data_IF_275650002596
#
_entry.id   IF_275650002596
#
_cell.length_a   1.000
_cell.length_b   1.000
_cell.length_c   1.000
_cell.angle_alpha   90.00
_cell.angle_beta   90.00
_cell.angle_gamma   90.00
#
_symmetry.space_group_name_H-M   'P 1'
#
loop_
_entity.id
_entity.type
_entity.pdbx_description
1 polymer ?
#
# COMPACT_ATOMS: atom_id res chain seq x y z
N UNK A 1 -34.66 33.79 -8.41
CA UNK A 1 -33.44 34.28 -7.12
C UNK A 1 -32.93 33.06 -7.16
N UNK A 2 -31.53 33.84 -6.97
CA UNK A 2 -30.13 32.84 -7.23
C UNK A 2 -29.81 31.80 -6.11
N UNK A 3 -29.19 30.90 -7.48
CA UNK A 3 -28.73 29.55 -6.37
C UNK A 3 -27.26 30.10 -5.47
N UNK A 4 -27.45 29.60 -4.17
CA UNK A 4 -26.68 29.35 -3.05
C UNK A 4 -26.68 28.57 -2.27
N UNK A 5 -26.18 27.39 -2.44
CA UNK A 5 -25.92 26.20 -1.53
C UNK A 5 -24.98 25.35 -2.36
N UNK A 6 -24.00 24.97 -1.21
CA UNK A 6 -22.88 23.97 -1.39
C UNK A 6 -21.71 24.75 -1.68
N UNK A 7 -20.92 25.50 -0.92
CA UNK A 7 -18.91 25.75 -1.21
C UNK A 7 -19.00 25.52 0.17
N UNK A 8 -19.61 24.47 1.13
CA UNK A 8 -18.64 23.68 2.05
C UNK A 8 -18.52 22.18 2.00
N UNK A 9 -17.77 21.64 2.53
CA UNK A 9 -17.31 20.37 2.34
C UNK A 9 -16.26 19.57 1.50
N UNK A 10 -15.26 20.17 1.72
CA UNK A 10 -14.07 19.38 1.43
C UNK A 10 -13.04 19.86 2.21
N UNK A 11 -12.56 21.35 2.39
CA UNK A 11 -11.32 21.46 3.18
C UNK A 11 -11.31 20.85 4.74
N UNK A 12 -12.65 20.27 5.27
CA UNK A 12 -12.85 19.74 6.54
C UNK A 12 -12.87 18.27 6.62
N UNK A 13 -12.83 17.87 5.83
CA UNK A 13 -12.69 15.97 5.81
C UNK A 13 -11.17 16.16 5.11
N UNK A 14 -10.03 16.55 5.14
CA UNK A 14 -8.47 16.66 4.98
C UNK A 14 -8.08 17.20 6.71
N UNK A 15 -8.74 17.71 7.24
CA UNK A 15 -8.44 17.75 8.83
C UNK A 15 -8.08 16.16 9.22
N UNK A 16 -9.14 15.89 9.39
CA UNK A 16 -10.17 14.58 10.18
C UNK A 16 -8.80 13.51 9.71
N UNK A 17 -8.46 13.06 8.40
CA UNK A 17 -7.30 12.26 7.82
C UNK A 17 -6.07 12.24 8.57
N UNK A 18 -5.75 13.34 8.58
CA UNK A 18 -4.36 13.96 9.21
C UNK A 18 -4.25 14.17 10.76
N UNK A 19 -5.85 13.70 11.52
CA UNK A 19 -5.63 14.36 12.95
C UNK A 19 -5.98 12.69 12.91
N UNK A 20 -6.26 11.36 12.16
CA UNK A 20 -6.41 10.10 12.85
C UNK A 20 -4.93 9.50 12.47
N UNK A 21 -4.16 10.47 11.69
CA UNK A 21 -2.70 10.02 11.52
C UNK A 21 -1.91 10.26 12.61
N UNK A 22 -1.97 11.40 12.96
CA UNK A 22 -1.05 12.27 14.38
C UNK A 22 -1.57 11.21 15.18
N UNK A 23 -3.11 10.76 15.71
CA UNK A 23 -3.31 9.58 16.25
C UNK A 23 -3.16 8.56 16.69
N UNK A 24 -2.70 7.79 15.29
CA UNK A 24 -2.20 6.39 14.88
C UNK A 24 -0.42 6.64 15.77
N UNK A 25 -0.08 7.93 15.08
CA UNK A 25 1.29 7.81 15.56
C UNK A 25 1.06 8.16 17.29
N UNK A 26 0.65 9.00 17.77
CA UNK A 26 0.69 9.00 19.11
C UNK A 26 0.12 7.89 19.73
N UNK A 27 -0.93 7.20 19.33
CA UNK A 27 -1.48 6.00 19.42
C UNK A 27 -0.38 4.70 19.77
N UNK A 28 0.38 4.99 19.04
CA UNK A 28 1.57 3.24 19.04
C UNK A 28 2.93 4.22 19.63
N UNK A 29 2.73 5.14 20.45
CA UNK A 29 3.65 5.77 20.83
C UNK A 29 5.66 5.08 20.45
N UNK A 30 5.67 5.70 19.28
CA UNK A 30 6.76 5.09 18.89
C UNK A 30 8.37 4.66 19.60
N UNK A 31 8.78 3.98 19.98
CA UNK A 31 9.51 3.92 21.31
C UNK A 31 10.63 4.50 20.97
N UNK A 32 10.80 5.93 21.69
CA UNK A 32 12.12 6.59 21.66
C UNK A 32 11.95 7.82 20.39
N UNK A 33 11.17 7.41 19.45
CA UNK A 33 10.83 9.13 18.81
C UNK A 33 10.85 10.01 19.71
N UNK A 34 11.99 10.76 19.31
CA UNK A 34 11.77 12.04 20.23
C UNK A 34 10.56 13.32 19.29
N UNK A 35 10.22 14.25 19.91
CA UNK A 35 9.21 15.57 19.26
C UNK A 35 9.77 15.97 17.90
N UNK A 36 11.26 15.86 17.75
CA UNK A 36 11.45 16.22 16.51
C UNK A 36 11.40 15.18 15.25
N UNK A 37 11.58 13.58 15.83
CA UNK A 37 11.05 13.16 14.81
C UNK A 37 9.68 13.12 14.54
N UNK A 38 8.59 12.99 15.35
CA UNK A 38 7.01 12.94 15.23
C UNK A 38 7.26 14.70 13.91
N UNK A 39 7.76 15.80 14.74
CA UNK A 39 7.30 16.59 13.64
C UNK A 39 7.95 16.63 12.30
N UNK A 40 9.07 15.92 12.18
CA UNK A 40 9.58 15.59 10.26
C UNK A 40 8.65 14.92 9.93
N UNK A 41 7.88 14.03 10.40
CA UNK A 41 7.39 13.04 9.81
C UNK A 41 5.79 12.99 9.48
N UNK A 42 5.30 13.77 10.54
CA UNK A 42 4.00 14.76 10.40
C UNK A 42 4.22 15.80 9.07
N UNK A 43 5.53 17.07 9.20
CA UNK A 43 5.80 17.60 8.26
C UNK A 43 5.34 17.07 6.99
N UNK A 44 6.57 15.98 6.98
CA UNK A 44 6.91 14.85 5.12
C UNK A 44 4.79 14.33 5.07
N UNK A 45 4.70 14.11 5.77
CA UNK A 45 3.14 13.05 5.80
C UNK A 45 2.27 14.52 4.86
N UNK A 46 2.14 15.37 5.68
CA UNK A 46 1.61 16.62 5.50
C UNK A 46 1.71 16.97 3.64
N UNK A 47 3.01 17.33 3.68
CA UNK A 47 3.34 17.75 2.29
C UNK A 47 3.15 16.61 1.11
N UNK A 48 3.35 15.57 1.65
CA UNK A 48 3.04 14.79 0.30
C UNK A 48 1.49 14.16 -0.01
N UNK A 49 0.56 14.16 1.28
CA UNK A 49 -1.21 14.06 1.12
C UNK A 49 -1.65 15.27 0.13
N UNK A 50 -0.74 16.63 0.37
CA UNK A 50 -1.49 17.73 -0.37
C UNK A 50 -1.08 17.85 -1.69
N UNK A 51 0.06 17.33 -2.39
CA UNK A 51 0.89 16.97 -3.40
C UNK A 51 0.23 15.69 -4.34
N UNK A 52 -0.20 14.63 -3.31
CA UNK A 52 -0.75 13.66 -3.87
C UNK A 52 -2.55 14.01 -4.39
N UNK A 53 -3.34 14.54 -3.33
CA UNK A 53 -4.49 14.78 -3.40
C UNK A 53 -4.79 15.84 -4.71
N UNK A 54 -3.85 16.11 -5.07
CA UNK A 54 -3.44 17.68 -6.25
C UNK A 54 -3.63 16.91 -7.17
N UNK A 55 -2.81 15.79 -7.43
CA UNK A 55 -2.32 15.03 -8.36
C UNK A 55 -3.36 14.09 -9.31
N UNK A 56 -3.70 13.45 -7.68
CA UNK A 56 -4.94 12.47 -7.61
C UNK A 56 -6.71 12.68 -7.66
N UNK A 57 -6.69 14.29 -8.46
CA UNK A 57 -7.81 14.92 -8.15
C UNK A 57 -9.05 14.17 -8.68
N UNK A 58 -9.91 13.18 -8.34
CA UNK A 58 -11.26 12.43 -8.91
C UNK A 58 -10.68 11.04 -9.58
N UNK A 59 -9.08 10.49 -8.88
CA UNK A 59 -9.46 8.92 -8.76
C UNK A 59 -10.34 8.43 -7.79
N UNK A 60 -10.98 7.66 -8.51
CA UNK A 60 -11.88 6.48 -7.19
C UNK A 60 -10.81 5.62 -6.12
N UNK A 61 -11.04 5.74 -4.90
CA UNK A 61 -10.92 5.47 -3.75
C UNK A 61 -9.63 6.38 -3.33
N UNK A 62 -10.12 7.84 -3.64
CA UNK A 62 -8.56 8.25 -3.39
C UNK A 62 -8.64 8.55 -1.81
N UNK A 63 -9.48 8.59 -1.04
CA UNK A 63 -9.71 8.81 0.32
C UNK A 63 -9.05 7.57 1.04
N UNK A 64 -9.45 6.51 0.46
CA UNK A 64 -9.23 4.93 0.93
C UNK A 64 -7.65 4.78 0.66
N UNK A 65 -7.03 4.73 0.04
CA UNK A 65 -5.92 5.21 -0.83
C UNK A 65 -4.84 6.17 0.45
N UNK A 66 -5.08 6.95 0.27
CA UNK A 66 -4.50 8.02 1.32
C UNK A 66 -4.22 7.06 2.88
N UNK A 67 -5.96 6.65 3.37
CA UNK A 67 -5.76 6.07 4.95
C UNK A 67 -4.48 5.20 4.67
N UNK A 68 -5.24 4.40 3.51
CA UNK A 68 -3.63 2.68 3.58
C UNK A 68 -2.51 3.27 3.75
N UNK A 69 -2.05 4.57 3.00
CA UNK A 69 -0.89 4.65 2.62
C UNK A 69 -0.34 5.39 4.09
N UNK A 70 -1.33 6.00 4.86
CA UNK A 70 -0.66 6.77 5.76
C UNK A 70 -0.68 5.47 6.94
N UNK A 71 -1.50 4.78 6.85
CA UNK A 71 -1.24 3.48 8.21
C UNK A 71 0.01 2.54 7.92
N UNK A 72 -0.14 2.40 6.27
CA UNK A 72 1.19 1.60 6.50
C UNK A 72 2.70 2.48 6.72
N UNK A 73 2.72 3.99 6.82
CA UNK A 73 4.27 4.33 6.91
C UNK A 73 3.78 4.32 8.43
N UNK A 74 3.04 3.55 9.28
CA UNK A 74 2.46 3.83 10.47
C UNK A 74 3.26 2.58 11.30
N UNK A 75 3.25 1.55 10.71
CA UNK A 75 3.57 0.72 10.72
C UNK A 75 5.28 0.37 10.34
N UNK A 76 6.03 1.25 8.94
CA UNK A 76 6.80 1.22 8.73
C UNK A 76 7.67 1.92 10.17
N UNK A 77 6.76 3.23 10.69
CA UNK A 77 7.58 4.06 12.06
C UNK A 77 7.56 2.91 12.97
N UNK A 78 6.94 1.68 13.22
CA UNK A 78 7.29 0.90 14.50
C UNK A 78 8.60 -0.33 14.45
N UNK A 79 9.07 -0.21 12.90
CA UNK A 79 10.16 -1.13 12.55
C UNK A 79 11.60 -1.17 13.11
N UNK A 80 11.96 0.43 13.17
CA UNK A 80 13.40 0.66 13.80
C UNK A 80 13.70 1.69 13.70
N UNK A 81 14.96 2.08 13.69
CA UNK A 81 16.25 3.51 13.69
C UNK A 81 15.53 4.23 13.15
N UNK A 82 15.09 5.29 14.32
CA UNK A 82 14.05 6.78 13.41
C UNK A 82 15.02 7.07 12.42
N UNK A 83 16.31 7.19 11.85
CA UNK A 83 17.00 8.12 11.33
C UNK A 83 16.88 6.88 9.63
N UNK A 84 16.67 5.72 9.92
CA UNK A 84 17.03 5.17 8.83
C UNK A 84 15.42 4.95 8.60
N UNK A 85 14.72 4.93 9.43
CA UNK A 85 12.53 5.01 9.46
C UNK A 85 12.88 6.18 8.67
N UNK A 86 12.75 7.13 8.87
CA UNK A 86 12.47 8.41 8.04
C UNK A 86 12.71 8.41 6.21
N UNK A 87 14.43 7.84 6.05
CA UNK A 87 14.90 7.77 4.47
C UNK A 87 13.60 6.71 4.07
N UNK A 88 13.34 5.73 4.39
CA UNK A 88 12.38 4.34 3.73
C UNK A 88 11.05 5.05 3.96
N UNK A 89 10.21 5.73 4.44
CA UNK A 89 9.27 6.67 4.70
C UNK A 89 9.54 7.58 3.40
N UNK A 90 10.62 8.40 3.22
CA UNK A 90 10.59 9.44 2.20
C UNK A 90 10.34 8.01 0.70
N UNK A 91 11.44 7.40 0.79
CA UNK A 91 11.19 6.95 -0.54
C UNK A 91 10.04 6.15 -0.98
N UNK A 92 9.67 5.68 -0.38
CA UNK A 92 8.24 4.89 0.26
C UNK A 92 6.78 5.79 -0.88
N UNK A 93 6.87 7.21 0.26
CA UNK A 93 5.70 8.01 -0.13
C UNK A 93 6.22 8.73 -1.73
N UNK A 94 7.83 8.67 -1.74
CA UNK A 94 8.09 9.40 -4.00
C UNK A 94 7.71 8.39 -4.79
N UNK A 95 7.59 7.15 -4.55
CA UNK A 95 7.09 5.69 -5.25
C UNK A 95 5.14 5.94 -5.34
N UNK A 96 4.82 6.02 -4.20
CA UNK A 96 3.34 6.43 -4.25
C UNK A 96 2.81 7.71 -5.24
N UNK A 97 3.53 8.65 -6.05
CA UNK A 97 3.27 9.39 -6.65
C UNK A 97 2.27 8.75 -8.51
N UNK A 98 2.11 9.59 -9.01
CA UNK A 98 0.95 9.67 -10.30
C UNK A 98 1.87 9.30 -11.38
N UNK A 99 3.05 9.95 -11.02
CA UNK A 99 4.15 10.02 -12.42
C UNK A 99 4.98 8.17 -12.50
N UNK A 100 4.52 7.76 -11.32
CA UNK A 100 5.10 6.10 -11.43
C UNK A 100 4.37 5.25 -11.71
N UNK A 101 3.51 5.44 -12.29
CA UNK A 101 2.81 4.49 -13.20
C UNK A 101 3.24 4.11 -14.90
N UNK A 102 4.29 4.56 -15.26
CA UNK A 102 5.11 4.09 -16.15
C UNK A 102 6.32 3.99 -15.94
N UNK A 103 6.81 4.19 -15.04
CA UNK A 103 8.00 4.42 -14.42
C UNK A 103 8.03 2.63 -13.55
N UNK A 104 7.15 2.67 -12.78
CA UNK A 104 7.14 1.41 -11.55
C UNK A 104 6.48 0.87 -11.93
N UNK A 105 6.21 -0.75 -10.88
CA UNK A 105 6.00 -2.19 -10.88
C UNK A 105 4.79 -1.10 -10.00
N UNK A 106 3.51 -1.50 -10.40
CA UNK A 106 2.09 -1.15 -9.82
C UNK A 106 1.78 -2.44 -9.20
N UNK A 107 1.21 -2.36 -8.15
CA UNK A 107 0.25 -4.15 -7.41
C UNK A 107 -0.14 -2.97 -6.91
N UNK A 108 -1.39 -3.66 -7.16
CA UNK A 108 -3.15 -3.97 -6.86
C UNK A 108 -3.70 -5.17 -5.79
N UNK A 109 -3.97 -4.68 -5.09
CA UNK A 109 -4.53 -5.76 -3.60
C UNK A 109 -6.64 -4.94 -3.93
N UNK A 110 -6.63 -6.26 -4.09
CA UNK A 110 -7.94 -6.19 -4.24
C UNK A 110 -9.09 -7.70 -3.42
N UNK A 111 -10.19 -7.04 -3.04
CA UNK A 111 -11.22 -7.91 -2.51
C UNK A 111 -10.79 -7.92 -1.13
N UNK A 112 -10.09 -7.34 -0.49
CA UNK A 112 -10.11 -6.79 1.01
C UNK A 112 -11.27 -5.40 1.62
N UNK A 113 -10.49 -5.33 2.60
CA UNK A 113 -11.18 -3.88 3.00
C UNK A 113 -10.24 -2.49 3.47
N UNK A 114 -9.84 -1.67 2.41
CA UNK A 114 -10.71 -1.31 1.21
C UNK A 114 -10.63 -2.15 0.30
N UNK A 115 -11.52 -2.17 -0.93
CA UNK A 115 -11.51 -3.39 -2.03
C UNK A 115 -10.52 -2.86 -2.72
N UNK A 116 -9.99 -1.55 -3.17
CA UNK A 116 -8.93 -1.86 -4.68
C UNK A 116 -8.08 -0.87 -3.50
N UNK A 117 -7.04 -1.02 -3.58
CA UNK A 117 -6.01 -0.53 -2.95
C UNK A 117 -4.33 -0.63 -4.11
N UNK A 118 -3.82 0.44 -4.30
CA UNK A 118 -2.24 0.07 -5.11
C UNK A 118 -1.34 0.66 -4.31
N UNK A 119 0.00 0.35 -4.95
CA UNK A 119 1.61 0.31 -4.76
C UNK A 119 2.03 0.80 -6.16
N UNK A 120 2.66 1.58 -5.69
CA UNK A 120 4.26 1.58 -6.82
C UNK A 120 5.38 1.49 -5.95
N UNK A 121 6.45 0.36 -6.50
CA UNK A 121 7.16 -0.35 -6.33
C UNK A 121 8.62 -0.49 -7.62
N UNK A 122 9.80 -0.07 -6.75
CA UNK A 122 10.93 -0.51 -8.25
C UNK A 122 10.91 -1.59 -8.00
N UNK A 123 10.85 -2.90 -6.92
CA UNK A 123 11.11 -4.36 -6.71
C UNK A 123 10.05 -4.55 -5.74
N UNK A 124 9.98 -6.24 -5.36
CA UNK A 124 8.53 -6.95 -4.50
C UNK A 124 9.12 -6.07 -3.17
N UNK A 125 10.76 -6.32 -2.58
CA UNK A 125 11.30 -5.92 -1.53
C UNK A 125 11.07 -4.52 -0.89
N UNK A 126 10.40 -3.15 -1.75
CA UNK A 126 9.85 -2.11 -1.67
C UNK A 126 8.86 -2.23 -0.20
N UNK A 127 7.83 -3.23 -0.46
CA UNK A 127 6.37 -3.14 0.62
C UNK A 127 6.75 -5.20 1.38
N UNK A 128 5.99 -4.93 2.25
CA UNK A 128 6.05 -6.02 2.89
C UNK A 128 4.48 -6.46 2.57
N UNK A 129 4.13 -7.92 1.94
CA UNK A 129 3.21 -7.90 1.81
C UNK A 129 2.21 -8.52 3.06
N UNK A 130 3.11 -9.54 3.92
CA UNK A 130 2.39 -9.85 5.10
C UNK A 130 2.02 -8.32 6.10
N UNK A 131 2.29 -7.85 5.95
CA UNK A 131 1.81 -6.63 6.41
C UNK A 131 0.39 -5.88 5.93
N UNK A 132 0.85 -5.66 4.81
CA UNK A 132 -0.59 -5.45 3.93
C UNK A 132 -1.38 -6.26 4.01
N UNK A 133 -0.88 -7.79 3.72
CA UNK A 133 -1.88 -8.65 4.16
C UNK A 133 -2.81 -8.32 5.42
N UNK A 134 -2.06 -8.22 6.12
CA UNK A 134 -2.96 -8.08 7.30
C UNK A 134 -3.76 -6.70 8.00
N UNK A 135 -2.92 -6.06 7.42
CA UNK A 135 -4.20 -4.68 6.89
C UNK A 135 -5.46 -4.48 6.30
N UNK A 136 -5.24 -5.14 5.31
CA UNK A 136 -6.50 -5.03 3.91
C UNK A 136 -7.34 -6.38 3.60
N UNK A 137 -6.57 -7.57 4.56
CA UNK A 137 -7.01 -8.48 3.91
C UNK A 137 -7.95 -8.77 2.79
N UNK A 138 -6.60 -9.03 1.82
CA UNK A 138 -6.99 -8.68 0.10
C UNK A 138 -6.87 -10.49 -0.21
N UNK A 139 -8.03 -11.13 -1.16
CA UNK A 139 -7.78 -12.27 -2.18
C UNK A 139 -7.16 -12.08 -3.08
N UNK A 140 -6.45 -10.82 -3.73
CA UNK A 140 -6.36 -10.95 -5.07
C UNK A 140 -4.85 -9.84 -5.46
N UNK A 141 -3.66 -10.51 -5.73
CA UNK A 141 -3.13 -9.15 -5.99
C UNK A 141 -2.44 -9.06 -7.67
N UNK A 142 -2.73 -7.74 -8.17
CA UNK A 142 -3.10 -7.80 -9.65
C UNK A 142 -1.34 -6.64 -10.51
N UNK A 143 -0.06 -7.53 -10.66
CA UNK A 143 1.04 -7.04 -10.94
C UNK A 143 1.12 -6.28 -12.28
N UNK A 144 1.11 -4.66 -12.70
CA UNK A 144 1.34 -4.49 -13.56
C UNK A 144 2.66 -3.92 -13.48
N UNK A 145 3.76 -4.39 -14.90
CA UNK A 145 4.72 -3.63 -14.91
C UNK A 145 5.01 -2.48 -15.67
N UNK A 146 5.88 -1.60 -15.91
CA UNK A 146 6.09 -0.23 -16.08
C UNK A 146 6.09 -0.05 -17.50
N UNK A 147 4.87 1.00 -18.10
CA UNK A 147 5.15 1.00 -19.56
C UNK A 147 4.45 0.07 -20.37
N UNK A 148 5.08 -0.51 -21.35
CA UNK A 148 4.57 -1.63 -22.64
C UNK A 148 5.16 -2.77 -22.04
N UNK A 149 6.37 -2.84 -20.75
CA UNK A 149 6.61 -4.01 -20.36
C UNK A 149 5.83 -5.66 -20.79
N UNK A 150 6.53 -6.39 -20.92
CA UNK A 150 5.31 -7.39 -20.72
C UNK A 150 5.84 -9.07 -19.42
N UNK A 151 5.67 -9.78 -18.87
CA UNK A 151 6.00 -10.54 -17.87
C UNK A 151 6.19 -12.00 -19.21
N UNK A 152 7.77 -12.04 -18.61
CA UNK A 152 7.97 -13.41 -19.44
C UNK A 152 7.69 -14.62 -18.15
N UNK A 153 7.84 -15.92 -18.81
CA UNK A 153 7.78 -17.02 -18.28
C UNK A 153 8.35 -16.90 -16.62
N UNK A 154 9.73 -16.72 -17.07
CA UNK A 154 10.95 -16.56 -16.08
C UNK A 154 10.56 -15.30 -14.97
N UNK A 155 10.38 -14.08 -15.32
CA UNK A 155 9.81 -13.30 -14.87
C UNK A 155 9.46 -13.50 -13.55
N UNK A 156 8.08 -13.78 -14.29
CA UNK A 156 6.57 -13.97 -13.92
C UNK A 156 7.34 -15.37 -12.43
N UNK A 157 7.80 -16.51 -12.95
CA UNK A 157 8.04 -17.56 -11.96
C UNK A 157 9.01 -16.76 -10.52
N UNK A 158 10.28 -16.23 -11.59
CA UNK A 158 10.82 -15.69 -10.18
C UNK A 158 10.14 -14.30 -8.94
N UNK A 159 8.96 -13.80 -9.53
CA UNK A 159 8.39 -12.75 -8.91
C UNK A 159 7.23 -13.21 -8.19
N UNK A 160 6.89 -14.82 -8.62
CA UNK A 160 5.87 -15.54 -7.70
C UNK A 160 6.66 -16.16 -6.51
N UNK A 161 7.82 -16.91 -6.36
CA UNK A 161 8.93 -17.39 -5.71
C UNK A 161 9.01 -16.01 -4.79
N UNK A 162 9.58 -14.68 -5.03
CA UNK A 162 9.06 -13.74 -3.96
C UNK A 162 8.11 -13.49 -3.52
N UNK A 163 6.99 -13.85 -3.83
CA UNK A 163 5.45 -13.61 -3.31
C UNK A 163 5.34 -14.65 -2.38
N UNK A 164 5.53 -16.13 -2.07
CA UNK A 164 5.88 -17.29 -1.57
C UNK A 164 6.89 -16.96 -0.20
N UNK A 165 8.05 -16.53 -0.81
CA UNK A 165 8.71 -16.30 0.32
C UNK A 165 8.94 -15.43 1.18
N UNK A 166 7.68 -14.28 1.08
CA UNK A 166 7.74 -12.84 1.75
C UNK A 166 5.76 -13.96 3.50
N UNK A 167 5.19 -14.46 2.21
CA UNK A 167 3.97 -15.05 3.17
C UNK A 167 4.55 -16.34 3.69
N UNK A 168 4.87 -17.60 2.71
CA UNK A 168 5.11 -18.55 3.83
C UNK A 168 6.38 -18.24 5.00
N UNK A 169 6.83 -17.23 5.15
CA UNK A 169 8.14 -16.86 6.09
C UNK A 169 7.49 -17.00 7.93
N UNK A 170 6.33 -16.21 7.27
CA UNK A 170 5.19 -15.46 8.54
C UNK A 170 4.36 -16.56 8.89
N UNK A 171 3.95 -17.18 7.83
CA UNK A 171 2.47 -17.59 7.96
C UNK A 171 2.37 -19.51 7.18
N UNK A 172 3.73 -19.70 7.51
CA UNK A 172 3.34 -21.09 6.61
C UNK A 172 2.54 -21.79 5.59
N UNK A 173 2.84 -22.59 5.21
CA UNK A 173 1.89 -22.96 3.80
C UNK A 173 0.52 -24.03 4.08
N UNK A 174 0.22 -24.14 5.45
CA UNK A 174 -0.59 -24.45 6.10
C UNK A 174 -1.23 -23.21 6.76
N UNK A 175 -1.20 -22.09 6.82
CA UNK A 175 -2.11 -21.04 6.71
C UNK A 175 -2.86 -20.44 5.77
N UNK A 176 -1.58 -20.05 5.05
CA UNK A 176 -1.83 -19.76 3.30
C UNK A 176 -1.84 -20.21 2.52
N UNK A 177 -2.42 -20.48 1.30
CA UNK A 177 -2.78 -20.81 0.19
C UNK A 177 -2.73 -20.00 -1.11
N UNK A 178 -1.55 -19.77 -2.10
CA UNK A 178 -0.91 -19.01 -3.16
C UNK A 178 -1.38 -19.79 -4.24
N UNK A 179 -2.44 -19.51 -4.75
CA UNK A 179 -2.91 -20.28 -5.88
C UNK A 179 -1.86 -19.45 -7.13
N UNK A 180 -2.17 -20.37 -7.87
CA UNK A 180 -1.44 -20.13 -9.59
C UNK A 180 -1.75 -18.76 -10.19
N UNK A 181 -0.20 -18.37 -10.94
CA UNK A 181 -0.55 -17.15 -11.46
C UNK A 181 -0.57 -17.31 -12.39
N UNK A 182 -1.28 -16.45 -13.16
CA UNK A 182 -1.59 -15.98 -14.45
C UNK A 182 -1.11 -15.27 -15.33
N UNK A 183 -0.07 -15.59 -15.76
CA UNK A 183 0.52 -14.64 -16.89
C UNK A 183 -0.14 -14.42 -18.47
N UNK A 184 -0.68 -13.74 -18.16
CA UNK A 184 -2.01 -13.70 -19.92
C UNK A 184 -0.32 -13.29 -20.91
N UNK A 185 -0.20 -14.34 -21.81
CA UNK A 185 0.72 -14.24 -22.86
C UNK A 185 0.51 -12.87 -23.84
N UNK A 186 0.97 -12.20 -23.39
CA UNK A 186 0.69 -10.69 -24.48
C UNK A 186 0.09 -9.76 -23.31
N UNK A 187 -0.16 -9.75 -22.10
CA UNK A 187 -0.61 -8.87 -21.18
C UNK A 187 0.44 -8.61 -20.45
N UNK A 188 0.45 -7.31 -19.47
CA UNK A 188 1.64 -6.32 -18.82
C UNK A 188 0.99 -6.72 -17.40
N UNK A 189 0.04 -7.54 -17.12
CA UNK A 189 -0.48 -8.14 -15.77
C UNK A 189 -0.60 -9.60 -15.17
N UNK A 190 0.40 -9.97 -13.76
CA UNK A 190 0.26 -11.02 -13.60
C UNK A 190 -0.63 -11.05 -12.04
N UNK A 191 -1.69 -11.90 -12.11
CA UNK A 191 -2.55 -12.10 -10.52
C UNK A 191 -1.99 -13.00 -10.04
N UNK A 192 -2.05 -12.81 -8.58
CA UNK A 192 -1.57 -13.83 -7.36
C UNK A 192 -2.81 -13.88 -7.16
N UNK A 193 -3.68 -14.97 -6.56
CA UNK A 193 -4.82 -15.86 -5.42
C UNK A 193 -3.76 -15.64 -3.97
N UNK A 194 -4.44 -15.04 -3.14
CA UNK A 194 -4.23 -15.13 -1.26
C UNK A 194 -5.33 -15.89 -0.74
N UNK A 195 -5.26 -16.68 -0.35
CA UNK A 195 -6.19 -17.85 0.21
C UNK A 195 -5.98 -18.36 1.67
N UNK A 196 -6.52 -17.93 2.68
CA UNK A 196 -6.27 -18.67 4.64
C UNK A 196 -6.23 -20.02 3.59
N UNK A 197 -6.23 -21.07 4.18
CA UNK A 197 -5.93 -22.69 4.50
C UNK A 197 -7.76 -22.82 4.97
N UNK A 198 -8.50 -23.32 4.41
CA UNK A 198 -9.56 -24.30 4.89
C UNK A 198 -8.90 -24.92 5.51
N UNK A 199 -9.30 -25.30 7.16
CA UNK A 199 -9.27 -26.14 8.14
C UNK A 199 -10.38 -27.10 6.99
N UNK A 200 -9.91 -28.17 6.75
CA UNK A 200 -10.91 -29.56 6.26
C UNK A 200 -11.56 -29.79 7.75
N UNK A 201 -12.70 -29.50 7.73
CA UNK A 201 -14.26 -29.89 9.35
C UNK A 201 -13.89 -31.67 8.60
N UNK A 202 -12.87 -31.80 9.72
CA UNK A 202 -12.98 -33.69 9.81
C UNK A 202 -14.23 -34.32 10.20
N UNK A 203 -15.23 -34.42 9.74
CA UNK A 203 -16.63 -35.14 9.89
C UNK A 203 -16.09 -36.59 10.53
#
# INVERSE_FOLDING_TARGET
MAKAAKKETAQDSSQTEFDKLAAVLDAHKVRGADDHFQAELNKTLKAWARQYRKEMKGAPNLKEQINFIVEYVGYMALDGKIEETLTRISEFLDMQTPDSEDERMKISFTGGYPDDIFVYVDILQDVDLVDIHSMLNFYLMNVTLPGKNKWTKKAAADFFKGVENDFYFDFGRDEIMLCDYYADAGRCCLTVMVQEACEDDEE
#
